data_IF_982047818604
#
_entry.id   IF_982047818604
#
_cell.length_a   1.000
_cell.length_b   1.000
_cell.length_c   1.000
_cell.angle_alpha   90.00
_cell.angle_beta   90.00
_cell.angle_gamma   90.00
#
_symmetry.space_group_name_H-M   'P 1'
#
loop_
_entity.id
_entity.type
_entity.pdbx_description
1 polymer ?
#
# COMPACT_ATOMS: atom_id res chain seq x y z
N UNK A 1 16.75 -48.24 -12.22
CA UNK A 1 15.54 -47.57 -11.21
C UNK A 1 16.01 -46.54 -10.88
N UNK A 2 16.94 -46.67 -9.37
CA UNK A 2 17.66 -45.31 -8.80
C UNK A 2 17.89 -44.22 -9.14
N UNK A 3 18.77 -44.93 -10.23
CA UNK A 3 19.52 -43.53 -11.09
C UNK A 3 18.68 -42.58 -11.81
N UNK A 4 17.58 -43.13 -12.76
CA UNK A 4 16.68 -42.35 -13.49
C UNK A 4 16.12 -41.01 -12.08
N UNK A 5 15.80 -41.60 -11.16
CA UNK A 5 14.95 -40.94 -9.71
C UNK A 5 15.95 -39.62 -9.31
N UNK A 6 17.27 -40.29 -9.21
CA UNK A 6 18.14 -38.94 -8.77
C UNK A 6 18.50 -38.43 -9.88
N UNK A 7 18.41 -38.37 -10.91
CA UNK A 7 18.61 -37.47 -12.22
C UNK A 7 17.56 -36.46 -12.22
N UNK A 8 16.13 -37.09 -12.42
CA UNK A 8 14.51 -36.29 -11.74
C UNK A 8 14.76 -35.57 -11.21
N UNK A 9 15.11 -36.27 -9.71
CA UNK A 9 15.36 -34.89 -8.66
C UNK A 9 16.52 -33.81 -8.71
N UNK A 10 17.21 -34.25 -9.60
CA UNK A 10 18.38 -33.46 -9.56
C UNK A 10 18.14 -31.94 -10.73
N UNK A 11 16.79 -32.45 -11.26
CA UNK A 11 16.92 -31.49 -12.57
C UNK A 11 15.47 -30.43 -11.77
N UNK A 12 14.43 -31.19 -10.88
CA UNK A 12 13.40 -30.43 -10.33
C UNK A 12 13.74 -29.43 -9.16
N UNK A 13 14.99 -29.99 -8.95
CA UNK A 13 15.95 -29.25 -8.20
C UNK A 13 16.09 -27.60 -8.76
N UNK A 14 16.94 -28.44 -9.71
CA UNK A 14 17.39 -26.68 -10.36
C UNK A 14 16.50 -26.12 -11.07
N UNK A 15 15.40 -26.83 -11.55
CA UNK A 15 14.03 -25.83 -11.82
C UNK A 15 13.65 -24.79 -10.81
N UNK A 16 13.47 -25.76 -9.47
CA UNK A 16 13.10 -24.64 -8.42
C UNK A 16 13.58 -23.65 -7.83
N UNK A 17 15.46 -23.82 -8.12
CA UNK A 17 16.17 -23.00 -7.54
C UNK A 17 16.26 -22.03 -8.51
N UNK A 18 15.82 -22.20 -9.69
CA UNK A 18 15.86 -21.25 -10.84
C UNK A 18 14.08 -20.15 -10.55
N UNK A 19 13.91 -20.74 -10.27
CA UNK A 19 12.59 -19.66 -9.76
C UNK A 19 12.77 -19.27 -8.32
N UNK A 20 13.48 -19.61 -7.41
CA UNK A 20 13.20 -18.81 -6.49
C UNK A 20 14.26 -18.00 -6.35
N UNK A 21 15.38 -18.10 -7.51
CA UNK A 21 16.24 -17.01 -7.47
C UNK A 21 15.40 -15.48 -8.42
N UNK A 22 14.62 -16.26 -9.74
CA UNK A 22 13.67 -15.08 -10.02
C UNK A 22 12.93 -14.46 -8.81
N UNK A 23 12.26 -15.07 -8.20
CA UNK A 23 11.20 -14.46 -7.11
C UNK A 23 12.12 -13.65 -6.61
N UNK A 24 13.10 -14.34 -5.97
CA UNK A 24 13.67 -13.13 -5.06
C UNK A 24 14.32 -12.21 -5.61
N UNK A 25 14.65 -11.97 -6.44
CA UNK A 25 14.73 -10.56 -7.72
C UNK A 25 13.77 -9.54 -7.21
N UNK A 26 12.57 -10.30 -7.65
CA UNK A 26 11.41 -9.21 -7.85
C UNK A 26 10.83 -9.09 -6.61
N UNK A 27 11.03 -9.97 -5.32
CA UNK A 27 10.65 -9.53 -3.80
C UNK A 27 11.47 -8.19 -3.18
N UNK A 28 13.05 -8.63 -3.67
CA UNK A 28 13.56 -6.71 -3.29
C UNK A 28 12.50 -5.91 -3.57
N UNK A 29 12.52 -5.76 -4.87
CA UNK A 29 11.76 -4.74 -5.46
C UNK A 29 10.39 -4.57 -4.84
N UNK A 30 9.54 -5.87 -4.48
CA UNK A 30 8.23 -5.68 -3.95
C UNK A 30 8.19 -5.17 -2.52
N UNK A 31 9.31 -5.42 -1.78
CA UNK A 31 9.70 -5.00 -0.37
C UNK A 31 10.22 -3.27 -0.29
N UNK A 32 11.03 -2.89 -1.49
CA UNK A 32 10.98 -1.36 -1.52
C UNK A 32 9.83 -0.67 -1.89
N UNK A 33 9.16 -1.27 -2.80
CA UNK A 33 7.81 -0.54 -3.30
C UNK A 33 6.78 -0.62 -2.41
N UNK A 34 6.37 -2.05 -1.00
CA UNK A 34 5.99 -1.73 0.19
C UNK A 34 5.95 -0.93 0.99
N UNK A 35 7.84 -0.61 1.00
CA UNK A 35 8.12 0.65 1.71
C UNK A 35 7.98 2.15 1.01
N UNK A 36 7.50 2.03 0.19
CA UNK A 36 6.80 3.96 -0.65
C UNK A 36 5.52 3.55 -0.01
N UNK A 37 4.93 2.80 -0.17
CA UNK A 37 3.22 2.67 -0.54
C UNK A 37 3.07 3.16 1.25
N UNK A 38 3.86 1.90 2.20
CA UNK A 38 3.65 3.08 3.83
C UNK A 38 3.96 4.47 3.89
N UNK A 39 5.13 4.83 3.39
CA UNK A 39 5.23 5.82 3.67
C UNK A 39 4.60 7.08 3.04
N UNK A 40 4.23 6.51 1.81
CA UNK A 40 2.88 7.81 0.96
C UNK A 40 1.30 7.74 2.10
N UNK A 41 0.97 6.59 2.05
CA UNK A 41 0.18 6.64 3.39
C UNK A 41 -0.28 7.61 4.48
N UNK A 42 1.19 7.05 5.42
CA UNK A 42 1.30 7.60 6.51
C UNK A 42 2.04 9.56 6.62
N UNK A 43 2.20 9.34 5.49
CA UNK A 43 3.27 10.80 4.90
C UNK A 43 1.55 11.74 4.82
N UNK A 44 0.67 11.24 4.28
CA UNK A 44 -1.20 12.23 4.06
C UNK A 44 -1.40 12.06 5.66
N UNK A 45 -1.37 10.87 6.66
CA UNK A 45 -2.00 11.08 7.76
C UNK A 45 -1.25 12.29 8.46
N UNK A 46 0.30 11.84 8.10
CA UNK A 46 0.93 13.16 9.31
C UNK A 46 0.70 14.64 8.85
N UNK A 47 -0.01 14.62 7.12
CA UNK A 47 -0.28 16.09 7.21
C UNK A 47 -2.12 16.11 7.79
N UNK A 48 -2.53 15.34 7.35
CA UNK A 48 -3.97 15.12 8.33
C UNK A 48 -4.06 15.74 9.77
N UNK A 49 -2.83 15.00 10.25
CA UNK A 49 -2.30 15.27 11.48
C UNK A 49 -2.14 16.99 12.19
N UNK A 50 -1.11 17.03 11.51
CA UNK A 50 -0.24 18.42 11.18
C UNK A 50 -1.38 19.94 10.94
N UNK A 51 -2.54 19.84 9.94
CA UNK A 51 -3.41 20.96 9.56
C UNK A 51 -4.70 20.66 10.54
N UNK A 52 -4.63 19.74 11.15
CA UNK A 52 -5.82 19.48 12.15
C UNK A 52 -7.27 19.05 11.35
N UNK A 53 -7.04 18.59 9.97
CA UNK A 53 -8.21 18.19 9.05
C UNK A 53 -9.08 17.44 9.72
N UNK A 54 -10.39 18.52 9.66
CA UNK A 54 -11.33 17.54 10.51
C UNK A 54 -12.22 16.11 9.57
N UNK A 55 -12.19 15.46 10.21
CA UNK A 55 -12.83 13.68 9.81
C UNK A 55 -14.29 14.33 9.15
N UNK A 56 -14.80 13.71 7.46
CA UNK A 56 -15.79 14.22 7.15
C UNK A 56 -16.44 13.29 7.18
N UNK A 57 -17.86 13.45 6.88
CA UNK A 57 -19.18 12.31 7.16
C UNK A 57 -18.76 10.98 6.70
N UNK A 58 -18.13 10.89 5.34
CA UNK A 58 -17.75 10.11 4.37
C UNK A 58 -16.43 9.38 5.29
N UNK A 59 -15.69 10.09 5.77
CA UNK A 59 -14.50 9.31 6.40
C UNK A 59 -14.37 8.84 7.80
N UNK A 60 -15.64 9.13 8.44
CA UNK A 60 -16.84 8.54 9.94
C UNK A 60 -17.20 7.50 9.45
N UNK A 61 -17.58 7.68 8.65
CA UNK A 61 -18.52 6.03 8.01
C UNK A 61 -17.65 4.92 7.33
N UNK A 62 -16.48 5.22 7.26
CA UNK A 62 -15.35 4.48 6.42
C UNK A 62 -14.91 3.85 7.67
N UNK A 63 -14.29 4.50 8.66
CA UNK A 63 -13.70 3.99 10.11
C UNK A 63 -14.33 3.50 10.54
N UNK A 64 -15.90 3.28 11.16
CA UNK A 64 -16.80 2.87 11.76
C UNK A 64 -17.17 1.52 10.82
N UNK A 65 -17.14 1.64 9.73
CA UNK A 65 -16.88 -0.19 8.95
C UNK A 65 -15.69 -0.88 9.60
N UNK A 66 -14.96 -0.14 9.21
CA UNK A 66 -13.97 -0.93 9.06
C UNK A 66 -13.02 -1.18 10.82
N UNK A 67 -13.24 -0.06 11.74
CA UNK A 67 -13.19 -0.70 13.40
C UNK A 67 -14.37 -2.14 13.53
N UNK A 68 -15.89 -2.11 13.03
CA UNK A 68 -16.30 -2.72 12.97
C UNK A 68 -15.87 -4.19 12.75
N UNK A 69 -15.19 -4.55 11.35
CA UNK A 69 -14.72 -5.27 10.59
C UNK A 69 -13.16 -6.27 11.28
N UNK A 70 -12.55 -5.15 11.89
CA UNK A 70 -11.57 -5.48 12.53
C UNK A 70 -11.92 -6.17 13.65
N UNK A 71 -13.03 -5.75 14.37
CA UNK A 71 -13.81 -6.51 15.96
C UNK A 71 -14.20 -7.66 15.33
N UNK A 72 -14.61 -8.15 14.41
CA UNK A 72 -15.09 -9.39 13.82
C UNK A 72 -14.05 -10.36 13.20
N UNK A 73 -13.12 -10.01 12.58
CA UNK A 73 -11.94 -10.50 12.37
C UNK A 73 -10.97 -10.59 13.62
N UNK A 74 -10.94 -10.10 14.16
CA UNK A 74 -10.22 -10.11 15.96
C UNK A 74 -10.90 -11.53 16.59
N UNK A 75 -12.15 -11.19 16.95
CA UNK A 75 -12.55 -12.50 17.35
C UNK A 75 -13.25 -14.01 16.52
N UNK A 76 -13.12 -13.74 15.12
CA UNK A 76 -12.89 -14.53 14.45
C UNK A 76 -11.23 -15.51 14.46
N UNK A 77 -10.83 -14.62 14.59
CA UNK A 77 -8.66 -15.03 14.60
C UNK A 77 -8.41 -15.62 16.19
N UNK A 78 -9.30 -15.34 17.27
CA UNK A 78 -9.03 -15.31 18.84
C UNK A 78 -7.97 -14.42 18.66
N UNK A 79 -7.98 -12.79 19.03
CA UNK A 79 -6.97 -12.28 18.77
C UNK A 79 -7.39 -10.52 19.64
N UNK A 80 -6.43 -10.58 20.84
CA UNK A 80 -7.28 -9.97 21.67
C UNK A 80 -6.21 -8.29 21.53
N UNK A 81 -5.18 -8.61 21.28
CA UNK A 81 -4.26 -7.30 20.87
C UNK A 81 -4.31 -6.22 20.38
N UNK A 82 -4.35 -5.04 20.77
CA UNK A 82 -4.70 -3.69 19.40
C UNK A 82 -3.49 -3.74 18.36
N UNK A 83 -3.75 -3.77 17.11
CA UNK A 83 -3.52 -3.70 15.65
C UNK A 83 -2.51 -2.47 15.34
N UNK A 84 -3.57 -1.31 15.64
CA UNK A 84 -2.90 -0.38 14.99
C UNK A 84 -2.52 0.80 16.08
N UNK A 85 -1.67 1.12 15.59
CA UNK A 85 -1.61 2.49 16.51
C UNK A 85 -1.74 4.34 15.85
N UNK A 86 -2.01 4.87 16.90
CA UNK A 86 -2.65 6.29 16.23
C UNK A 86 -3.84 6.08 16.62
N UNK A 87 -4.81 7.56 15.97
CA UNK A 87 -6.26 7.15 16.04
C UNK A 87 -6.63 7.07 15.25
N UNK A 88 -8.48 7.70 14.70
CA UNK A 88 -9.24 7.49 13.68
C UNK A 88 -8.80 6.96 11.85
N UNK A 89 -8.15 8.06 11.74
CA UNK A 89 -7.48 8.19 10.52
C UNK A 89 -6.55 7.14 10.09
N UNK A 90 -6.22 6.11 10.96
CA UNK A 90 -5.25 4.86 11.01
C UNK A 90 -6.19 3.65 10.22
N UNK A 91 -7.93 3.81 10.22
CA UNK A 91 -8.99 3.21 9.41
C UNK A 91 -8.57 3.52 8.10
N UNK A 92 -8.49 4.35 7.44
CA UNK A 92 -8.64 4.76 6.11
C UNK A 92 -7.67 4.74 5.35
N UNK A 93 -8.30 4.04 4.04
CA UNK A 93 -7.02 3.61 2.98
C UNK A 93 -6.53 4.88 2.52
N UNK A 94 -5.76 5.27 1.15
CA UNK A 94 -5.17 6.24 0.27
C UNK A 94 -6.58 6.80 -0.08
N UNK A 95 -7.41 6.39 -0.75
CA UNK A 95 -8.42 7.35 -1.69
C UNK A 95 -9.11 7.80 -0.37
N UNK A 96 -9.59 7.26 0.79
CA UNK A 96 -10.13 8.06 1.93
C UNK A 96 -9.11 9.50 2.20
N UNK A 97 -8.04 8.84 2.78
CA UNK A 97 -6.86 9.90 3.24
C UNK A 97 -6.59 11.21 2.11
N UNK A 98 -6.18 10.37 0.80
CA UNK A 98 -6.30 11.71 0.11
C UNK A 98 -7.77 12.74 -0.21
N UNK A 99 -8.50 11.68 -0.20
CA UNK A 99 -10.09 12.72 0.16
C UNK A 99 -10.04 13.94 1.26
N UNK A 100 -9.73 13.50 2.06
CA UNK A 100 -10.08 13.98 3.58
C UNK A 100 -8.64 15.04 3.09
N UNK A 101 -7.29 14.57 2.67
CA UNK A 101 -6.24 15.45 2.90
C UNK A 101 -6.17 16.43 2.01
N UNK A 102 -6.56 16.46 0.51
CA UNK A 102 -6.62 17.48 -0.59
C UNK A 102 -7.66 17.78 -1.44
N UNK A 103 -8.62 18.95 -1.28
CA UNK A 103 -10.20 19.27 -1.61
C UNK A 103 -9.51 19.91 -2.72
N UNK A 104 -8.51 20.10 -3.51
CA UNK A 104 -8.68 20.62 -4.78
C UNK A 104 -8.87 19.65 -5.96
N UNK A 105 -9.41 20.40 -6.77
CA UNK A 105 -10.32 20.08 -7.90
C UNK A 105 -9.02 20.04 -9.08
N UNK A 106 -7.83 20.36 -8.75
CA UNK A 106 -7.17 20.37 -9.94
C UNK A 106 -6.80 18.52 -10.30
N UNK A 107 -5.92 18.47 -11.54
CA UNK A 107 -5.23 17.60 -12.09
C UNK A 107 -4.47 16.81 -11.41
N UNK A 108 -3.39 17.48 -10.74
CA UNK A 108 -2.51 17.36 -10.01
C UNK A 108 -3.08 17.73 -8.61
N UNK A 109 -3.50 16.29 -7.85
CA UNK A 109 -3.72 16.52 -6.47
C UNK A 109 -4.15 14.43 -5.92
N UNK A 110 -4.28 14.60 -4.61
CA UNK A 110 -3.57 13.37 -4.33
C UNK A 110 -5.13 12.44 -4.19
N UNK A 111 -6.29 13.20 -5.01
CA UNK A 111 -7.43 11.96 -5.26
C UNK A 111 -6.86 11.39 -6.46
N UNK A 112 -6.09 11.81 -7.17
CA UNK A 112 -6.09 11.29 -8.82
C UNK A 112 -4.48 10.83 -8.46
N UNK A 113 -3.94 11.05 -7.38
CA UNK A 113 -2.61 10.25 -7.40
C UNK A 113 -2.90 8.88 -6.49
N UNK A 114 -3.97 9.03 -5.80
CA UNK A 114 -4.63 7.88 -5.10
C UNK A 114 -5.63 6.62 -6.20
N UNK A 115 -5.72 7.38 -7.52
CA UNK A 115 -6.62 6.59 -8.23
C UNK A 115 -5.67 5.37 -9.20
N UNK A 116 -4.73 6.18 -9.23
CA UNK A 116 -3.54 5.63 -10.20
C UNK A 116 -2.36 4.73 -9.33
N UNK A 117 -2.59 5.41 -8.26
CA UNK A 117 -1.93 4.33 -7.23
C UNK A 117 -2.51 3.04 -6.93
N UNK A 118 -3.82 2.80 -6.93
CA UNK A 118 -4.75 1.65 -5.81
C UNK A 118 -4.23 0.74 -7.03
N UNK A 119 -4.45 1.10 -8.08
CA UNK A 119 -4.79 -0.92 -8.60
C UNK A 119 -2.87 -1.76 -8.52
N UNK A 120 -2.21 -0.63 -9.06
CA UNK A 120 -0.60 -0.89 -8.40
C UNK A 120 -0.11 -1.77 -7.13
N UNK A 121 -0.88 -0.59 -6.60
CA UNK A 121 -0.29 -1.37 -4.71
C UNK A 121 -1.44 -2.33 -4.95
N UNK A 122 -2.44 -2.67 -5.11
CA UNK A 122 -3.69 -3.73 -4.66
C UNK A 122 -2.80 -4.76 -5.54
N UNK A 123 -2.47 -4.91 -6.21
CA UNK A 123 -1.97 -6.48 -7.20
C UNK A 123 -0.26 -6.24 -6.35
N UNK A 124 0.28 -5.68 -6.00
CA UNK A 124 1.57 -5.58 -5.30
C UNK A 124 1.24 -6.00 -3.24
N UNK A 125 0.09 -5.82 -2.94
CA UNK A 125 -0.58 -6.29 -1.67
C UNK A 125 -0.53 -7.64 -2.03
N UNK A 126 -1.59 -7.86 -2.92
CA UNK A 126 -1.84 -9.21 -3.57
C UNK A 126 -0.30 -9.96 -4.00
N UNK A 127 0.54 -9.87 -3.60
CA UNK A 127 2.07 -10.92 -3.80
C UNK A 127 2.28 -10.79 -5.44
N UNK A 128 1.66 -10.23 -6.59
CA UNK A 128 1.82 -10.36 -7.56
C UNK A 128 3.36 -9.88 -8.20
N UNK A 129 3.82 -10.33 -9.30
CA UNK A 129 5.00 -9.76 -10.00
C UNK A 129 4.13 -8.98 -10.96
N UNK A 130 5.12 -7.42 -10.64
CA UNK A 130 4.54 -6.26 -10.99
C UNK A 130 5.54 -6.76 -12.52
N UNK A 131 5.28 -5.58 -13.31
CA UNK A 131 5.38 -5.49 -14.76
C UNK A 131 6.62 -4.19 -14.50
N UNK A 132 7.54 -4.16 -15.36
CA UNK A 132 8.79 -3.23 -15.12
C UNK A 132 7.47 -1.31 -15.43
N UNK A 133 7.03 -1.09 -16.24
CA UNK A 133 5.88 -0.23 -16.33
C UNK A 133 5.08 -0.01 -15.09
N UNK A 134 4.61 -0.83 -14.74
CA UNK A 134 4.08 -0.88 -13.09
C UNK A 134 4.73 -0.23 -12.42
N UNK A 135 6.05 -0.45 -11.81
CA UNK A 135 7.17 -0.58 -11.25
C UNK A 135 7.07 0.85 -11.12
N UNK A 136 7.83 1.62 -12.77
CA UNK A 136 8.51 2.95 -12.73
C UNK A 136 6.81 3.73 -12.51
N UNK A 137 5.91 3.51 -12.47
CA UNK A 137 4.69 3.95 -12.46
C UNK A 137 4.16 4.16 -11.34
N UNK A 138 4.64 3.39 -9.76
CA UNK A 138 4.53 3.07 -9.07
C UNK A 138 5.39 4.18 -8.44
N UNK A 139 6.57 4.24 -8.23
CA UNK A 139 7.53 5.40 -7.87
C UNK A 139 7.43 6.70 -8.61
N UNK A 140 6.79 6.59 -9.99
CA UNK A 140 6.53 7.91 -9.95
C UNK A 140 5.48 8.43 -8.84
N UNK A 141 4.59 7.71 -8.95
CA UNK A 141 3.27 8.13 -8.09
C UNK A 141 3.49 8.79 -6.86
N UNK A 142 4.43 8.07 -6.13
CA UNK A 142 5.29 7.76 -5.31
C UNK A 142 5.51 9.47 -4.67
N UNK A 143 6.82 9.58 -5.95
CA UNK A 143 7.25 10.96 -5.67
C UNK A 143 6.10 12.02 -6.13
N UNK A 144 5.39 11.98 -6.79
CA UNK A 144 4.27 12.86 -6.66
C UNK A 144 3.47 13.44 -5.60
N UNK A 145 3.07 12.68 -4.83
CA UNK A 145 2.49 12.32 -3.50
C UNK A 145 3.14 13.24 -2.57
N UNK A 146 4.86 13.03 -2.60
CA UNK A 146 5.31 13.90 -1.61
C UNK A 146 5.49 14.91 -2.34
N UNK A 147 5.26 15.68 -3.41
CA UNK A 147 5.82 16.77 -3.50
C UNK A 147 4.23 17.33 -3.43
N UNK A 148 3.13 16.58 -3.44
CA UNK A 148 1.77 17.15 -3.28
C UNK A 148 1.55 18.02 -2.03
N UNK A 149 2.04 16.58 -0.84
CA UNK A 149 1.89 17.05 0.57
C UNK A 149 2.68 18.05 0.95
N UNK A 150 3.98 18.50 -0.14
CA UNK A 150 4.96 19.47 0.39
C UNK A 150 4.18 21.05 -0.03
N UNK A 151 3.77 20.50 -1.03
CA UNK A 151 2.58 21.98 -1.91
C UNK A 151 1.33 22.60 -1.10
N UNK A 152 0.83 21.12 -0.17
CA UNK A 152 -0.52 21.68 0.49
C UNK A 152 0.30 21.96 2.08
N UNK A 153 1.25 21.87 2.51
CA UNK A 153 2.24 22.41 3.40
C UNK A 153 2.18 23.74 3.65
N UNK A 154 2.59 23.87 2.12
CA UNK A 154 3.43 25.60 1.84
C UNK A 154 2.16 26.30 1.79
N UNK A 155 0.53 26.05 1.87
CA UNK A 155 -0.30 26.80 1.83
C UNK A 155 -0.99 27.05 0.10
N UNK A 156 0.08 26.09 -0.94
CA UNK A 156 -0.28 26.42 -1.84
C UNK A 156 -0.99 25.42 -2.57
N UNK A 157 -2.76 25.23 -2.16
CA UNK A 157 -3.67 24.28 -2.21
C UNK A 157 -4.03 24.13 -3.31
#
# INVERSE_FOLDING_TARGET
MNMLKSLSKRENRKKVDGWVDVLSGDAVYNFASYADCFISENLIRKYIQEESVRLSPEAQRDIKEWKKREKQNKRAGNININLRQGGDVSYLDMPGLANLADKSRRQNSLHNDAKQYRPIRDALMHTTLLTDEAKRKLTTVYDNIKGRVMRLLSGNK
#
